data_IF_357621225475
#
_entry.id   IF_357621225475
#
_cell.length_a   1.000
_cell.length_b   1.000
_cell.length_c   1.000
_cell.angle_alpha   90.00
_cell.angle_beta   90.00
_cell.angle_gamma   90.00
#
_symmetry.space_group_name_H-M   'P 1'
#
loop_
_entity.id
_entity.type
_entity.pdbx_description
1 polymer ?
#
# COMPACT_ATOMS: atom_id res chain seq x y z
N UNK A 1 20.20 30.54 -4.99
CA UNK A 1 18.48 31.05 -5.16
C UNK A 1 18.48 29.50 -5.09
N UNK A 2 17.51 29.06 -3.98
CA UNK A 2 15.96 28.24 -3.35
C UNK A 2 16.98 26.31 -3.99
N UNK A 3 17.32 25.95 -2.82
CA UNK A 3 17.45 24.50 -2.55
C UNK A 3 15.93 23.90 -2.34
N UNK A 4 14.71 24.46 -2.66
CA UNK A 4 13.38 24.28 -2.13
C UNK A 4 12.45 23.40 -2.87
N UNK A 5 13.22 23.01 -4.34
CA UNK A 5 11.96 22.10 -5.58
C UNK A 5 12.17 20.81 -5.42
N UNK A 6 13.46 20.33 -4.96
CA UNK A 6 13.81 18.47 -4.44
C UNK A 6 12.96 17.78 -3.73
N UNK A 7 12.63 18.82 -2.22
CA UNK A 7 12.11 18.36 -1.50
C UNK A 7 10.24 17.84 -1.46
N UNK A 8 9.69 18.77 -2.35
CA UNK A 8 8.32 18.55 -3.00
C UNK A 8 7.67 17.41 -3.70
N UNK A 9 9.28 17.01 -4.96
CA UNK A 9 8.95 15.73 -5.46
C UNK A 9 8.57 14.48 -4.97
N UNK A 10 9.58 14.32 -4.35
CA UNK A 10 9.97 13.08 -3.45
C UNK A 10 8.34 13.03 -2.43
N UNK A 11 7.54 13.79 -1.98
CA UNK A 11 6.27 13.91 -1.24
C UNK A 11 4.96 13.64 -1.38
N UNK A 12 4.86 14.21 -2.68
CA UNK A 12 3.72 13.92 -3.55
C UNK A 12 3.52 12.80 -4.44
N UNK A 13 4.43 11.90 -4.47
CA UNK A 13 4.61 10.15 -5.14
C UNK A 13 3.78 9.35 -4.08
N UNK A 14 4.52 9.50 -2.41
CA UNK A 14 4.07 8.44 -1.25
C UNK A 14 2.62 8.89 -1.26
N UNK A 15 1.79 10.15 -1.10
CA UNK A 15 0.78 10.37 -0.54
C UNK A 15 -0.27 10.17 -1.17
N UNK A 16 -0.09 9.92 -2.50
CA UNK A 16 -0.78 9.34 -3.85
C UNK A 16 -0.59 7.76 -3.46
N UNK A 17 0.24 7.03 -3.41
CA UNK A 17 0.48 5.96 -3.14
C UNK A 17 -0.46 5.42 -1.60
N UNK A 18 -0.71 6.34 -0.36
CA UNK A 18 -1.58 6.39 0.77
C UNK A 18 -2.79 6.22 -0.01
N UNK A 19 -2.93 7.38 -0.32
CA UNK A 19 -4.51 7.38 -0.92
C UNK A 19 -5.49 6.10 -1.96
N UNK A 20 -4.16 5.78 -2.84
CA UNK A 20 -5.02 4.52 -3.10
C UNK A 20 -4.88 3.08 -2.64
N UNK A 21 -4.09 2.99 -1.47
CA UNK A 21 -3.60 1.67 -0.87
C UNK A 21 -5.31 1.93 0.30
N UNK A 22 -5.37 3.17 0.99
CA UNK A 22 -6.70 3.57 1.94
C UNK A 22 -7.75 3.37 1.05
N UNK A 23 -8.33 3.35 -0.68
CA UNK A 23 -8.91 3.49 -0.84
C UNK A 23 -9.43 2.06 -1.64
N UNK A 24 -8.30 1.32 -1.41
CA UNK A 24 -8.00 -0.87 -1.48
C UNK A 24 -9.00 -1.09 -0.50
N UNK A 25 -8.14 -0.39 0.56
CA UNK A 25 -8.36 -0.96 1.84
C UNK A 25 -10.33 -0.56 2.39
N UNK A 26 -11.00 0.93 2.19
CA UNK A 26 -12.25 0.71 1.83
C UNK A 26 -13.22 0.02 1.46
N UNK A 27 -12.83 -0.61 -0.34
CA UNK A 27 -13.23 -1.18 -1.01
C UNK A 27 -13.17 -2.77 -0.45
N UNK A 28 -12.28 -3.41 0.63
CA UNK A 28 -12.24 -4.58 0.91
C UNK A 28 -13.44 -4.40 2.31
N UNK A 29 -13.22 -3.64 3.17
CA UNK A 29 -13.92 -3.64 4.41
C UNK A 29 -15.52 -3.55 3.47
N UNK A 30 -16.27 -3.17 2.52
CA UNK A 30 -17.07 -3.33 1.87
C UNK A 30 -17.63 -5.22 1.75
N UNK A 31 -16.64 -6.07 1.70
CA UNK A 31 -17.21 -7.00 0.80
C UNK A 31 -17.35 -8.20 2.63
N UNK A 32 -18.66 -8.70 1.99
CA UNK A 32 -19.68 -9.27 3.39
C UNK A 32 -19.40 -10.45 3.14
N UNK A 33 -18.30 -11.32 3.47
CA UNK A 33 -17.41 -12.62 3.56
C UNK A 33 -18.34 -13.45 2.30
N UNK A 34 -18.20 -13.17 1.27
CA UNK A 34 -18.87 -13.67 -0.10
C UNK A 34 -17.68 -13.29 -0.58
N UNK A 35 -17.40 -14.08 -1.93
CA UNK A 35 -16.64 -13.94 -3.09
C UNK A 35 -17.02 -12.66 -4.09
N UNK A 36 -16.37 -11.26 -3.75
CA UNK A 36 -16.57 -10.42 -4.96
C UNK A 36 -15.43 -10.10 -5.96
N UNK A 37 -15.07 -11.44 -6.85
CA UNK A 37 -14.45 -11.16 -7.34
C UNK A 37 -14.50 -9.91 -8.59
N UNK A 38 -15.30 -8.68 -8.76
CA UNK A 38 -15.18 -7.56 -9.14
C UNK A 38 -14.08 -6.62 -8.53
N UNK A 39 -14.56 -6.99 -6.68
CA UNK A 39 -13.76 -5.84 -6.36
C UNK A 39 -12.24 -6.30 -5.89
N UNK A 40 -11.87 -7.91 -6.24
CA UNK A 40 -10.82 -8.46 -6.35
C UNK A 40 -9.85 -8.06 -7.01
N UNK A 41 -10.90 -7.71 -8.45
CA UNK A 41 -10.34 -7.31 -9.71
C UNK A 41 -9.89 -6.10 -9.73
N UNK A 42 -10.38 -5.28 -9.30
CA UNK A 42 -9.79 -3.75 -8.68
C UNK A 42 -8.98 -3.53 -8.11
N UNK A 43 -9.05 -4.66 -6.99
CA UNK A 43 -7.96 -4.05 -6.27
C UNK A 43 -6.42 -4.96 -6.75
N UNK A 44 -6.75 -5.88 -7.25
CA UNK A 44 -5.64 -6.53 -8.51
C UNK A 44 -5.13 -5.44 -9.33
N UNK A 45 -6.13 -4.53 -10.22
CA UNK A 45 -5.42 -3.70 -10.98
C UNK A 45 -4.48 -2.34 -10.51
N UNK A 46 -5.21 -1.91 -8.89
CA UNK A 46 -4.66 -1.03 -8.13
C UNK A 46 -3.53 -1.15 -7.59
N UNK A 47 -3.54 -2.60 -7.47
CA UNK A 47 -2.13 -2.93 -6.83
C UNK A 47 -1.06 -2.98 -7.71
N UNK A 48 -1.31 -3.67 -9.06
CA UNK A 48 -0.59 -3.56 -10.43
C UNK A 48 0.18 -2.04 -10.17
N UNK A 49 -0.87 -1.07 -10.51
CA UNK A 49 -0.38 0.59 -10.61
C UNK A 49 -0.02 0.90 -9.64
N UNK A 50 0.37 0.37 -8.65
CA UNK A 50 0.84 0.93 -7.13
C UNK A 50 2.26 0.55 -7.22
N UNK A 51 2.54 -0.37 -7.91
CA UNK A 51 4.35 -1.16 -8.21
C UNK A 51 4.88 0.15 -8.74
N UNK A 52 4.52 0.58 -9.64
CA UNK A 52 6.02 1.02 -10.59
C UNK A 52 5.85 2.42 -9.83
N UNK A 53 4.97 2.81 -9.42
CA UNK A 53 4.97 3.95 -8.36
C UNK A 53 5.63 4.26 -7.18
N UNK A 54 5.60 2.95 -6.33
CA UNK A 54 6.88 2.65 -5.59
C UNK A 54 8.12 2.76 -6.41
N UNK A 55 8.50 1.57 -7.31
CA UNK A 55 9.89 1.73 -7.88
C UNK A 55 10.29 2.98 -8.23
N UNK A 56 9.06 3.59 -8.63
CA UNK A 56 10.09 5.13 -9.36
C UNK A 56 10.46 6.15 -7.79
N UNK A 57 9.19 6.15 -7.08
CA UNK A 57 9.76 6.51 -5.63
C UNK A 57 11.30 5.90 -5.18
N UNK A 58 11.58 4.60 -5.23
CA UNK A 58 12.82 3.70 -5.19
C UNK A 58 14.49 4.56 -5.99
N UNK A 59 13.68 4.73 -7.15
CA UNK A 59 15.21 5.29 -8.39
C UNK A 59 15.17 6.82 -7.54
N UNK A 60 14.09 7.59 -7.32
CA UNK A 60 14.51 9.01 -6.94
C UNK A 60 15.66 9.02 -5.53
N UNK A 61 15.19 7.93 -4.30
CA UNK A 61 15.51 7.87 -2.99
C UNK A 61 16.88 7.03 -3.53
N UNK A 62 17.56 5.91 -4.25
CA UNK A 62 18.53 6.29 -4.73
C UNK A 62 19.83 7.32 -5.49
N UNK A 63 18.55 7.98 -6.35
CA UNK A 63 19.43 9.17 -6.73
C UNK A 63 19.57 10.25 -5.75
N UNK A 64 18.89 10.63 -5.29
CA UNK A 64 19.20 11.51 -4.14
C UNK A 64 20.12 10.68 -2.76
N UNK A 65 20.62 9.46 -3.07
CA UNK A 65 21.42 8.67 -1.98
C UNK A 65 20.87 8.91 -0.65
N UNK A 66 19.29 8.74 -0.95
CA UNK A 66 18.80 8.27 1.09
C UNK A 66 18.58 6.92 1.12
N UNK A 67 19.43 6.25 1.79
CA UNK A 67 19.84 5.00 2.25
C UNK A 67 18.72 4.21 2.84
N UNK A 68 18.61 4.80 3.67
CA UNK A 68 17.42 4.62 4.31
C UNK A 68 15.79 4.67 4.28
N UNK A 69 15.59 5.40 3.21
CA UNK A 69 14.28 5.36 2.38
C UNK A 69 14.42 4.54 1.25
N UNK A 70 15.40 4.11 0.36
CA UNK A 70 16.05 3.35 -0.27
C UNK A 70 15.71 1.86 0.55
N UNK A 71 16.07 1.58 1.62
CA UNK A 71 15.62 0.23 2.22
C UNK A 71 13.89 -0.19 2.53
N UNK A 72 13.50 0.90 2.84
CA UNK A 72 12.09 1.06 3.07
C UNK A 72 11.54 0.71 1.69
N UNK A 73 11.93 1.35 0.90
CA UNK A 73 10.92 1.02 -0.41
C UNK A 73 11.54 0.17 -0.92
N UNK A 74 12.15 -0.60 -0.91
CA UNK A 74 12.52 -2.09 -1.25
C UNK A 74 11.67 -3.00 -0.79
N UNK A 75 11.41 -2.48 0.45
CA UNK A 75 10.79 -3.30 1.18
C UNK A 75 9.08 -3.25 0.63
N UNK A 76 8.44 -1.86 1.09
CA UNK A 76 7.57 -1.63 0.33
C UNK A 76 7.40 -2.45 -1.06
N UNK A 77 8.23 -2.42 -2.07
CA UNK A 77 8.26 -3.07 -3.46
C UNK A 77 7.88 -4.99 -2.99
N UNK A 78 8.92 -5.61 -1.76
CA UNK A 78 8.10 -6.63 -1.59
C UNK A 78 7.29 -7.19 -1.59
N UNK A 79 6.85 -6.21 -0.18
CA UNK A 79 5.42 -6.52 0.28
C UNK A 79 4.28 -6.25 -0.76
N UNK A 80 4.22 -4.78 -2.07
CA UNK A 80 3.90 -4.92 -2.76
C UNK A 80 3.33 -6.45 -3.85
N UNK A 81 4.23 -6.65 -4.12
CA UNK A 81 4.41 -7.82 -4.93
C UNK A 81 4.09 -8.97 -4.45
N UNK A 82 3.94 -9.38 -3.07
CA UNK A 82 3.83 -10.46 -2.06
C UNK A 82 2.12 -10.26 -1.93
N UNK A 83 1.29 -8.94 -1.95
CA UNK A 83 0.31 -8.96 -1.64
C UNK A 83 -0.47 -8.87 -3.15
N UNK A 84 0.00 -8.33 -4.37
CA UNK A 84 -0.46 -9.01 -5.43
C UNK A 84 -0.81 -9.89 -5.87
N UNK A 85 -0.22 -11.35 -5.05
CA UNK A 85 0.42 -12.46 -5.90
C UNK A 85 -0.99 -12.63 -4.52
N UNK A 86 -1.39 -12.50 -3.60
CA UNK A 86 -2.10 -13.27 -3.16
C UNK A 86 -3.47 -12.60 -3.17
N UNK A 87 -3.61 -11.49 -3.60
CA UNK A 87 -4.75 -11.04 -4.29
C UNK A 87 -5.06 -11.99 -5.87
N UNK A 88 -3.94 -12.14 -6.64
CA UNK A 88 -4.30 -13.23 -8.03
C UNK A 88 -4.28 -14.92 -7.51
N UNK A 89 -4.04 -14.79 -5.88
CA UNK A 89 -4.58 -16.20 -5.53
C UNK A 89 -5.44 -16.29 -5.04
N UNK A 90 -6.39 -15.34 -4.53
CA UNK A 90 -7.73 -15.48 -3.94
C UNK A 90 -8.66 -15.19 -5.45
N UNK A 91 -8.60 -14.51 -6.21
CA UNK A 91 -9.01 -14.56 -7.79
C UNK A 91 -8.71 -15.78 -8.21
N UNK A 92 -8.07 -16.65 -8.31
CA UNK A 92 -7.87 -17.88 -9.53
C UNK A 92 -8.93 -19.34 -8.10
N UNK A 93 -8.63 -18.99 -6.96
CA UNK A 93 -9.37 -19.79 -5.99
C UNK A 93 -11.03 -19.43 -5.52
N UNK A 94 -11.20 -18.31 -6.12
CA UNK A 94 -12.88 -18.18 -5.28
C UNK A 94 -12.31 -17.80 -4.14
N UNK A 95 -11.40 -17.49 -3.58
CA UNK A 95 -11.52 -17.57 -2.01
C UNK A 95 -12.57 -16.60 -1.14
N UNK A 96 -13.08 -16.85 -0.44
CA UNK A 96 -13.94 -15.82 0.45
C UNK A 96 -13.17 -15.30 1.47
N UNK A 97 -12.48 -13.92 1.22
CA UNK A 97 -12.05 -13.11 2.14
C UNK A 97 -12.58 -13.20 3.59
N UNK A 98 -11.61 -13.58 4.71
CA UNK A 98 -12.10 -13.52 6.04
C UNK A 98 -12.16 -12.05 6.85
N UNK A 99 -12.71 -11.44 6.66
CA UNK A 99 -12.57 -9.87 7.24
C UNK A 99 -13.52 -10.35 8.33
N UNK A 100 -12.73 -10.00 9.28
CA UNK A 100 -13.20 -10.36 10.82
C UNK A 100 -12.99 -9.17 11.46
N UNK A 101 -13.34 -8.36 12.93
CA UNK A 101 -13.71 -7.56 13.45
C UNK A 101 -12.31 -7.18 13.96
N UNK A 102 -11.83 -7.90 14.51
CA UNK A 102 -9.73 -7.80 14.13
C UNK A 102 -8.79 -7.25 13.66
N UNK A 103 -9.31 -8.03 12.14
CA UNK A 103 -8.77 -6.95 10.47
C UNK A 103 -9.18 -5.80 10.77
N UNK A 104 -10.78 -5.03 10.79
CA UNK A 104 -11.17 -4.01 11.08
C UNK A 104 -10.59 -2.71 11.73
N UNK A 105 -10.15 -3.79 13.00
CA UNK A 105 -9.71 -2.82 14.55
C UNK A 105 -8.37 -2.44 13.66
N UNK A 106 -7.57 -3.25 13.49
CA UNK A 106 -6.10 -2.98 12.90
C UNK A 106 -5.90 -2.07 12.00
N UNK A 107 -6.47 -2.40 10.92
CA UNK A 107 -6.86 -1.70 9.75
C UNK A 107 -7.31 -0.08 10.11
N UNK A 108 -8.33 0.03 10.74
CA UNK A 108 -8.86 1.57 11.05
C UNK A 108 -7.63 1.87 12.46
N UNK A 109 -6.62 1.71 13.13
CA UNK A 109 -5.57 2.11 13.52
C UNK A 109 -4.09 2.57 12.74
N UNK A 110 -4.04 1.93 11.99
CA UNK A 110 -3.13 2.13 10.86
C UNK A 110 -3.94 3.39 10.00
N UNK A 111 -4.94 3.64 9.67
CA UNK A 111 -5.52 4.54 9.17
C UNK A 111 -5.58 5.82 9.92
N UNK A 112 -5.55 5.74 11.01
CA UNK A 112 -5.65 6.72 11.63
C UNK A 112 -4.74 7.39 12.21
N UNK A 113 -3.36 6.29 12.43
CA UNK A 113 -1.70 6.79 12.40
C UNK A 113 -1.57 7.65 11.31
N UNK A 114 -1.81 7.16 10.10
CA UNK A 114 -1.33 8.12 8.77
C UNK A 114 -1.63 9.46 8.69
N UNK A 115 -2.52 9.70 9.17
CA UNK A 115 -3.81 10.71 9.24
C UNK A 115 -2.54 11.95 10.25
N UNK A 116 -1.82 11.85 10.72
CA UNK A 116 -0.63 11.90 11.94
C UNK A 116 0.51 12.46 11.50
N UNK A 117 0.84 11.57 10.27
CA UNK A 117 2.49 11.25 9.50
C UNK A 117 2.68 12.76 9.26
N UNK A 118 3.62 12.95 9.16
CA UNK A 118 4.31 14.67 9.00
C UNK A 118 5.43 14.29 8.16
N UNK A 119 6.23 12.90 8.54
CA UNK A 119 7.88 12.76 7.54
C UNK A 119 7.31 11.45 6.16
N UNK A 120 7.78 11.42 5.21
CA UNK A 120 7.92 10.66 4.28
C UNK A 120 8.40 9.47 4.75
N UNK A 121 9.34 9.29 5.48
CA UNK A 121 9.84 7.98 5.99
C UNK A 121 8.68 7.10 7.10
N UNK A 122 7.85 7.73 7.44
CA UNK A 122 6.83 7.49 8.24
C UNK A 122 5.61 7.05 7.70
N UNK A 123 5.68 8.01 6.26
CA UNK A 123 4.61 7.21 5.39
C UNK A 123 4.46 6.42 4.44
N UNK A 124 6.23 5.85 4.54
CA UNK A 124 6.59 4.46 3.87
C UNK A 124 6.53 3.46 4.65
N UNK A 125 6.70 3.48 5.81
CA UNK A 125 6.48 2.38 6.63
C UNK A 125 5.01 2.30 6.97
N UNK A 126 3.86 3.19 6.49
CA UNK A 126 2.39 2.75 6.49
C UNK A 126 2.22 2.15 5.49
N UNK A 127 2.72 2.64 4.18
CA UNK A 127 2.61 1.86 2.56
C UNK A 127 3.19 0.42 3.23
N UNK A 128 4.33 0.01 3.52
CA UNK A 128 4.40 -1.15 3.96
C UNK A 128 3.14 -2.09 5.05
N UNK A 129 3.23 -1.10 6.51
CA UNK A 129 1.59 -1.73 6.90
C UNK A 129 0.23 -2.04 5.90
N UNK A 130 -0.08 -1.40 5.35
CA UNK A 130 -1.62 -1.15 4.70
C UNK A 130 -1.18 -2.56 3.42
N UNK A 131 -0.09 -2.78 3.05
CA UNK A 131 0.24 -3.77 2.02
C UNK A 131 0.18 -5.14 2.82
N UNK A 132 0.95 -5.52 3.99
CA UNK A 132 1.07 -6.30 4.87
C UNK A 132 -0.65 -6.70 5.53
N UNK A 133 -1.34 -5.63 5.66
CA UNK A 133 -2.29 -5.81 6.14
C UNK A 133 -3.36 -6.22 4.90
N UNK A 134 -3.33 -5.89 3.65
CA UNK A 134 -4.36 -6.33 2.81
C UNK A 134 -3.82 -7.76 2.54
N UNK A 135 -2.50 -7.97 2.51
CA UNK A 135 -2.43 -9.27 2.16
C UNK A 135 -2.43 -10.68 2.98
N UNK A 136 -2.66 -10.06 4.65
CA UNK A 136 -3.07 -10.87 5.68
C UNK A 136 -5.17 -11.72 5.24
N UNK A 137 -5.34 -10.35 4.61
CA UNK A 137 -6.46 -10.90 4.62
C UNK A 137 -6.59 -12.26 3.26
N UNK A 138 -5.96 -12.40 2.61
CA UNK A 138 -5.90 -13.63 1.53
C UNK A 138 -4.99 -14.75 1.71
N UNK A 139 -4.48 -14.47 3.03
CA UNK A 139 -3.40 -15.75 3.96
C UNK A 139 -4.66 -17.29 4.82
#
# INVERSE_FOLDING_TARGET
MSNMDQDNFDILDIDNILDKLQAIIHRLQSINNQIDLPKLNETEEDLQNILPQIQFSLINAQEARNWEQVNKLRQAVRECKDTLNSVRAAIIRATIININPGNISEMQKILQEIKTASKTQQKTEYVISLLRFVRKLFL
#
